data_IF_272923867913
#
_entry.id   IF_272923867913
#
_cell.length_a   1.000
_cell.length_b   1.000
_cell.length_c   1.000
_cell.angle_alpha   90.00
_cell.angle_beta   90.00
_cell.angle_gamma   90.00
#
_symmetry.space_group_name_H-M   'P 1'
#
loop_
_entity.id
_entity.type
_entity.pdbx_description
1 polymer ?
#
# COMPACT_ATOMS: atom_id res chain seq x y z
N UNK A 1 0.09 -17.32 23.29
CA UNK A 1 -0.69 -16.64 22.11
C UNK A 1 0.41 -15.76 21.72
N UNK A 2 1.11 -16.01 20.44
CA UNK A 2 2.26 -15.06 19.34
C UNK A 2 1.48 -15.02 18.53
N UNK A 3 1.07 -14.30 18.18
CA UNK A 3 0.56 -13.45 16.83
C UNK A 3 1.48 -12.52 16.37
N UNK A 4 2.09 -12.37 14.96
CA UNK A 4 2.75 -11.53 14.56
C UNK A 4 2.19 -10.43 14.39
N UNK A 5 2.51 -9.37 14.74
CA UNK A 5 2.67 -7.81 15.09
C UNK A 5 2.05 -7.12 13.35
N UNK A 6 2.41 -8.02 12.45
CA UNK A 6 2.23 -7.42 11.12
C UNK A 6 1.39 -8.24 10.52
N UNK A 7 0.84 -9.39 10.98
CA UNK A 7 -0.20 -10.25 10.40
C UNK A 7 -1.47 -9.23 10.07
N UNK A 8 -2.36 -8.76 10.17
CA UNK A 8 -3.80 -7.77 9.65
C UNK A 8 -3.40 -6.53 8.66
N UNK A 9 -2.00 -6.18 9.10
CA UNK A 9 -1.59 -4.94 7.77
C UNK A 9 -0.64 -5.76 6.52
N UNK A 10 -0.22 -6.58 6.21
CA UNK A 10 0.71 -7.58 5.50
C UNK A 10 -0.27 -7.93 4.25
N UNK A 11 -1.30 -7.97 4.14
CA UNK A 11 -1.77 -8.20 2.63
C UNK A 11 -2.45 -6.58 2.18
N UNK A 12 -2.70 -5.74 2.97
CA UNK A 12 -2.97 -4.26 2.79
C UNK A 12 -1.43 -3.34 1.90
N UNK A 13 -0.23 -3.64 3.18
CA UNK A 13 0.64 -3.51 2.42
C UNK A 13 1.65 -3.63 1.23
N UNK A 14 1.27 -5.48 1.32
CA UNK A 14 2.24 -5.98 0.00
C UNK A 14 1.27 -5.78 -1.30
N UNK A 15 -0.02 -5.46 -1.07
CA UNK A 15 -0.43 -5.05 -2.65
C UNK A 15 0.06 -3.56 -3.12
N UNK A 16 0.39 -2.92 -2.29
CA UNK A 16 1.15 -1.31 -2.47
C UNK A 16 2.30 -1.48 -2.96
N UNK A 17 3.42 -2.37 -2.49
CA UNK A 17 4.82 -2.87 -2.45
C UNK A 17 4.64 -3.44 -3.84
N UNK A 18 3.60 -4.12 -4.49
CA UNK A 18 3.41 -4.84 -5.79
C UNK A 18 3.62 -4.02 -6.23
N UNK A 19 2.54 -2.97 -6.53
CA UNK A 19 1.94 -2.17 -7.36
C UNK A 19 3.02 -1.10 -7.38
N UNK A 20 4.12 -0.87 -6.37
CA UNK A 20 5.11 0.12 -6.35
C UNK A 20 6.38 -0.52 -7.31
N UNK A 21 6.30 -1.76 -6.94
CA UNK A 21 7.38 -2.93 -7.90
C UNK A 21 7.10 -2.60 -9.79
N UNK A 22 5.91 -3.11 -9.76
CA UNK A 22 5.54 -3.02 -10.95
C UNK A 22 5.85 -1.79 -11.80
N UNK A 23 5.09 -0.62 -11.32
CA UNK A 23 5.10 0.84 -11.68
C UNK A 23 6.57 0.93 -11.71
N UNK A 24 7.61 0.88 -11.24
CA UNK A 24 9.24 0.54 -11.31
C UNK A 24 9.81 0.24 -12.48
N UNK A 25 8.87 -0.87 -12.89
CA UNK A 25 9.29 -1.32 -14.15
C UNK A 25 9.12 -0.91 -15.27
N UNK A 26 8.06 0.54 -15.38
CA UNK A 26 7.74 0.92 -16.42
C UNK A 26 8.50 2.79 -16.22
N UNK A 27 9.56 2.45 -15.33
CA UNK A 27 9.90 3.87 -14.81
C UNK A 27 9.26 4.88 -13.64
N UNK A 28 8.03 4.55 -13.46
CA UNK A 28 7.36 5.43 -12.48
C UNK A 28 7.21 5.30 -10.87
N UNK A 29 6.57 5.84 -10.52
CA UNK A 29 6.51 5.66 -8.65
C UNK A 29 5.08 6.19 -8.97
N UNK A 30 4.84 5.66 -7.40
CA UNK A 30 3.72 6.34 -6.81
C UNK A 30 3.45 7.59 -6.61
N UNK A 31 4.22 8.11 -6.24
CA UNK A 31 4.53 10.08 -5.67
C UNK A 31 4.36 10.27 -6.42
N UNK A 32 2.69 11.51 -6.44
CA UNK A 32 2.57 12.42 -7.23
C UNK A 32 1.24 11.59 -8.29
N UNK A 33 1.17 10.39 -8.26
CA UNK A 33 -0.26 9.68 -8.65
C UNK A 33 -1.50 9.58 -8.09
N UNK A 34 -2.44 9.90 -9.07
CA UNK A 34 -3.66 9.22 -8.08
C UNK A 34 -4.10 7.85 -7.69
N UNK A 35 -4.72 7.26 -6.81
CA UNK A 35 -4.96 6.15 -6.36
C UNK A 35 -6.33 5.40 -5.94
N UNK A 36 -6.84 4.56 -6.23
CA UNK A 36 -8.18 4.36 -6.02
C UNK A 36 -8.43 3.12 -5.13
N UNK A 37 -8.61 3.15 -4.45
CA UNK A 37 -8.82 1.57 -3.26
C UNK A 37 -10.61 2.20 -3.08
N UNK A 38 -11.17 0.51 -3.53
CA UNK A 38 -12.46 -0.01 -3.51
C UNK A 38 -12.56 -0.93 -2.15
N UNK A 39 -13.73 -0.62 -1.70
CA UNK A 39 -13.71 -1.38 -0.16
C UNK A 39 -13.58 -0.45 1.09
N UNK A 40 -14.02 -0.79 2.46
CA UNK A 40 -13.50 -0.57 3.73
C UNK A 40 -13.25 -1.68 4.93
N UNK A 41 -12.48 -2.80 4.24
CA UNK A 41 -12.27 -3.88 5.00
C UNK A 41 -10.40 -3.56 5.41
N UNK A 42 -10.27 -4.37 6.35
CA UNK A 42 -8.98 -4.21 6.82
C UNK A 42 -7.79 -3.98 5.21
N UNK A 43 -7.71 -4.84 4.40
CA UNK A 43 -6.71 -4.51 3.37
C UNK A 43 -7.04 -3.46 2.74
N UNK A 44 -8.19 -2.89 2.13
CA UNK A 44 -8.25 -1.47 1.97
C UNK A 44 -8.04 -0.21 2.89
N UNK A 45 -8.19 -0.39 4.16
CA UNK A 45 -7.70 0.80 5.08
C UNK A 45 -5.90 0.42 5.13
N UNK A 46 -5.31 -0.58 5.50
CA UNK A 46 -4.16 -0.67 4.92
C UNK A 46 -2.90 0.02 3.92
N UNK A 47 -3.90 -0.47 2.91
CA UNK A 47 -3.46 -0.22 1.23
C UNK A 47 -3.57 1.46 1.42
N UNK A 48 -4.59 2.08 1.97
CA UNK A 48 -4.49 3.44 1.93
C UNK A 48 -3.84 4.24 2.49
N UNK A 49 -3.36 3.83 3.61
CA UNK A 49 -2.64 3.80 4.91
C UNK A 49 -1.05 4.27 4.38
N UNK A 50 -0.70 2.98 3.73
CA UNK A 50 0.78 3.02 2.97
C UNK A 50 0.39 3.36 1.51
N UNK A 51 -0.42 3.47 1.18
CA UNK A 51 -0.05 4.33 -0.26
C UNK A 51 -0.14 6.05 0.18
N UNK A 52 -0.89 6.96 1.34
CA UNK A 52 -0.54 8.14 1.51
C UNK A 52 1.05 7.98 2.25
N UNK A 53 1.19 7.02 2.69
CA UNK A 53 2.73 7.13 3.69
C UNK A 53 3.84 7.65 2.10
N UNK A 54 3.78 6.83 0.95
CA UNK A 54 3.94 6.34 -0.14
C UNK A 54 3.89 7.75 -1.40
N UNK A 55 2.96 8.14 -1.20
CA UNK A 55 2.75 9.06 -2.02
C UNK A 55 2.69 10.25 -1.40
N UNK A 56 2.76 10.88 -0.23
CA UNK A 56 2.91 12.07 0.39
C UNK A 56 4.39 12.12 1.42
N UNK A 57 5.00 12.75 0.17
CA UNK A 57 6.47 13.30 0.92
C UNK A 57 6.44 14.71 1.76
N UNK A 58 6.87 14.23 3.02
CA UNK A 58 6.75 15.88 3.68
C UNK A 58 8.15 15.96 3.32
#
# INVERSE_FOLDING_TARGET
>A
MGGSLIRPEATGYGAVYFAESMLATKGQQIEGKSVVISGSGNVAQYAAEKVIQKAVKY
#
